data_IF_767964932952
#
_entry.id   IF_767964932952
#
_cell.length_a   1.000
_cell.length_b   1.000
_cell.length_c   1.000
_cell.angle_alpha   90.00
_cell.angle_beta   90.00
_cell.angle_gamma   90.00
#
_symmetry.space_group_name_H-M   'P 1'
#
loop_
_entity.id
_entity.type
_entity.pdbx_description
1 polymer ?
#
# COMPACT_ATOMS: atom_id res chain seq x y z
N UNK A 1 33.94 -5.57 -1.47
CA UNK A 1 32.70 -5.04 -0.68
C UNK A 1 30.77 -5.68 -0.27
N UNK A 2 30.80 -7.02 -0.54
CA UNK A 2 30.11 -7.50 -0.69
C UNK A 2 29.67 -8.80 0.27
N UNK A 3 30.22 -8.71 1.25
CA UNK A 3 29.94 -9.79 2.93
C UNK A 3 29.10 -9.06 3.90
N UNK A 4 28.86 -7.84 3.55
CA UNK A 4 28.18 -6.67 4.51
C UNK A 4 26.76 -7.09 4.71
N UNK A 5 26.07 -7.13 3.24
CA UNK A 5 24.83 -7.54 3.24
C UNK A 5 23.76 -8.68 3.42
N UNK A 6 24.76 -9.64 3.15
CA UNK A 6 23.96 -11.29 3.52
C UNK A 6 23.86 -11.01 5.54
N UNK A 7 24.48 -11.01 6.01
CA UNK A 7 24.65 -10.97 7.40
C UNK A 7 23.70 -9.77 8.13
N UNK A 8 23.46 -9.13 7.36
CA UNK A 8 22.12 -8.34 7.58
C UNK A 8 20.42 -8.87 7.41
N UNK A 9 20.83 -9.56 6.01
CA UNK A 9 19.52 -10.57 5.82
C UNK A 9 19.03 -11.49 6.68
N UNK A 10 19.98 -12.45 7.15
CA UNK A 10 19.88 -13.38 8.21
C UNK A 10 19.17 -13.02 9.27
N UNK A 11 19.34 -11.52 10.00
CA UNK A 11 18.54 -11.19 11.17
C UNK A 11 16.80 -11.59 11.05
N UNK A 12 16.51 -11.01 9.75
CA UNK A 12 15.09 -11.48 9.45
C UNK A 12 14.57 -12.79 8.97
N UNK A 13 15.62 -13.43 8.79
CA UNK A 13 15.53 -15.03 8.43
C UNK A 13 14.35 -15.38 9.45
N UNK A 14 14.50 -15.70 10.53
CA UNK A 14 13.68 -16.39 12.00
C UNK A 14 12.00 -15.70 11.31
N UNK A 15 11.66 -14.61 11.06
CA UNK A 15 10.10 -14.06 10.21
C UNK A 15 9.64 -14.69 9.14
N UNK A 16 10.27 -15.17 8.25
CA UNK A 16 10.07 -15.82 6.84
C UNK A 16 10.21 -17.25 6.50
N UNK A 17 10.95 -18.30 7.82
CA UNK A 17 10.86 -19.94 7.71
C UNK A 17 10.06 -20.47 8.36
N UNK A 18 9.66 -21.74 7.80
CA UNK A 18 7.99 -22.74 8.66
C UNK A 18 8.37 -22.62 9.86
N UNK A 19 9.30 -22.33 10.68
CA UNK A 19 9.32 -22.42 12.25
C UNK A 19 9.46 -20.86 12.86
N UNK A 20 8.89 -20.37 11.85
CA UNK A 20 8.80 -18.94 12.23
C UNK A 20 8.17 -18.65 14.11
N UNK A 21 6.81 -18.95 13.73
CA UNK A 21 6.22 -18.84 15.10
C UNK A 21 6.61 -19.65 16.44
N UNK A 22 7.57 -20.38 16.58
CA UNK A 22 9.00 -20.69 17.41
C UNK A 22 9.91 -19.57 17.78
N UNK A 23 10.51 -19.02 17.15
CA UNK A 23 11.64 -18.24 16.77
C UNK A 23 11.29 -16.68 17.23
N UNK A 24 9.69 -16.25 16.61
CA UNK A 24 9.27 -15.38 17.46
C UNK A 24 8.77 -15.16 18.94
N UNK A 25 8.35 -16.58 19.17
CA UNK A 25 7.87 -16.73 20.65
C UNK A 25 9.18 -16.42 21.40
N UNK A 26 10.59 -17.26 20.67
CA UNK A 26 11.59 -17.16 21.82
C UNK A 26 11.90 -15.53 21.40
N UNK A 27 11.67 -15.05 20.96
CA UNK A 27 12.77 -14.03 20.95
C UNK A 27 11.51 -12.99 21.02
N UNK A 28 10.14 -12.60 21.66
CA UNK A 28 9.47 -12.06 22.43
C UNK A 28 9.85 -12.53 23.96
N UNK A 29 10.31 -13.48 24.62
CA UNK A 29 10.80 -13.63 25.66
C UNK A 29 11.70 -12.58 26.05
N UNK A 30 12.90 -13.13 24.97
CA UNK A 30 13.84 -11.86 25.05
C UNK A 30 13.59 -10.42 25.41
N UNK A 31 12.94 -10.02 24.88
CA UNK A 31 12.56 -8.87 24.37
C UNK A 31 11.79 -8.08 25.80
N UNK A 32 10.89 -9.50 25.98
CA UNK A 32 10.50 -9.25 27.76
C UNK A 32 11.04 -9.06 28.51
N UNK A 33 12.17 -9.78 28.90
CA UNK A 33 13.18 -10.17 29.80
C UNK A 33 14.13 -8.81 29.99
N UNK A 34 14.12 -8.75 28.67
CA UNK A 34 15.49 -7.06 28.25
C UNK A 34 13.91 -6.12 29.22
N UNK A 35 13.08 -5.87 28.64
CA UNK A 35 12.21 -4.94 29.51
C UNK A 35 11.85 -4.84 30.90
N UNK A 36 12.56 -5.97 31.25
CA UNK A 36 12.42 -6.40 33.07
C UNK A 36 13.93 -6.18 33.48
N UNK A 37 14.96 -5.56 32.23
CA UNK A 37 16.55 -5.22 32.52
C UNK A 37 17.06 -6.66 33.11
N UNK A 38 16.33 -8.34 32.37
CA UNK A 38 17.18 -9.32 32.49
C UNK A 38 17.66 -9.88 31.11
N UNK A 39 19.27 -9.50 31.64
CA UNK A 39 20.31 -9.76 30.46
C UNK A 39 20.28 -10.89 29.55
N UNK A 40 20.39 -11.89 30.60
CA UNK A 40 20.57 -13.31 30.21
C UNK A 40 19.57 -14.02 30.29
N UNK A 41 19.23 -15.19 29.86
CA UNK A 41 18.26 -16.39 29.55
C UNK A 41 18.81 -17.81 29.50
N UNK A 42 18.24 -18.64 30.63
CA UNK A 42 18.20 -19.96 30.26
C UNK A 42 17.69 -20.93 29.05
N UNK A 43 17.66 -21.40 28.41
CA UNK A 43 16.84 -22.28 27.88
C UNK A 43 14.99 -23.24 28.50
N UNK A 44 15.88 -23.43 29.60
CA UNK A 44 14.56 -23.40 30.73
C UNK A 44 13.65 -22.61 31.23
N UNK A 45 14.39 -21.21 31.51
CA UNK A 45 13.58 -19.57 31.42
C UNK A 45 12.96 -19.86 30.39
N UNK A 46 13.43 -19.62 29.17
CA UNK A 46 12.82 -19.76 27.97
C UNK A 46 11.69 -20.07 28.06
N UNK A 47 11.39 -21.88 28.10
CA UNK A 47 10.62 -22.37 28.11
C UNK A 47 9.60 -21.67 28.84
N UNK A 48 9.95 -21.76 30.01
CA UNK A 48 9.01 -21.60 31.39
C UNK A 48 8.50 -20.10 31.02
N UNK A 49 8.62 -19.17 30.00
CA UNK A 49 8.17 -17.49 30.31
C UNK A 49 7.84 -17.96 28.64
N UNK A 50 7.76 -18.63 28.03
CA UNK A 50 7.48 -18.36 26.61
C UNK A 50 5.96 -18.75 26.35
N UNK A 51 5.06 -18.41 25.51
CA UNK A 51 3.88 -18.54 25.02
C UNK A 51 4.44 -19.28 23.65
N UNK A 52 3.46 -20.74 23.74
CA UNK A 52 4.10 -21.70 22.88
C UNK A 52 3.05 -21.56 22.12
N UNK A 53 2.92 -21.67 20.72
CA UNK A 53 1.40 -22.72 20.05
C UNK A 53 1.45 -24.31 20.73
N UNK A 54 0.17 -24.82 20.66
CA UNK A 54 -0.19 -25.95 20.87
C UNK A 54 0.19 -27.00 19.67
N UNK A 55 0.73 -27.63 20.26
CA UNK A 55 1.60 -28.42 21.24
C UNK A 55 2.85 -27.77 21.92
N UNK A 56 3.13 -27.40 23.44
CA UNK A 56 4.45 -26.52 23.71
C UNK A 56 5.73 -27.25 23.22
N UNK A 57 6.22 -26.66 22.91
CA UNK A 57 8.03 -27.50 22.28
C UNK A 57 8.50 -28.40 23.30
N UNK A 58 9.19 -28.66 23.45
CA UNK A 58 10.46 -29.53 23.84
C UNK A 58 11.41 -28.98 24.23
N UNK A 59 11.95 -29.03 25.74
CA UNK A 59 13.38 -28.44 25.91
C UNK A 59 14.18 -28.32 24.94
N UNK A 60 14.32 -29.41 24.52
CA UNK A 60 15.37 -29.88 22.85
C UNK A 60 15.32 -29.20 21.71
N UNK A 61 13.89 -28.41 21.36
CA UNK A 61 13.69 -27.73 20.37
C UNK A 61 13.75 -26.01 20.67
N UNK A 62 13.45 -25.85 22.03
CA UNK A 62 14.23 -24.79 22.31
C UNK A 62 15.88 -25.05 22.35
N UNK A 63 16.73 -25.43 22.76
CA UNK A 63 17.77 -25.09 22.18
C UNK A 63 18.49 -25.36 21.14
N UNK A 64 17.87 -26.10 20.55
CA UNK A 64 17.84 -25.89 18.64
C UNK A 64 17.49 -24.61 18.02
N UNK A 65 16.16 -23.86 18.49
CA UNK A 65 16.11 -22.17 18.18
C UNK A 65 17.05 -21.81 18.90
N UNK A 66 17.44 -21.50 19.93
CA UNK A 66 18.67 -20.50 20.35
C UNK A 66 19.64 -20.83 19.44
N UNK A 67 20.09 -22.15 19.81
CA UNK A 67 21.34 -22.09 18.52
C UNK A 67 21.23 -21.90 17.17
N UNK A 68 19.83 -21.72 16.64
CA UNK A 68 20.03 -21.25 15.12
C UNK A 68 19.86 -19.47 15.24
N UNK A 69 19.00 -18.76 16.15
CA UNK A 69 18.68 -17.91 16.51
C UNK A 69 20.39 -16.86 16.82
N UNK A 70 21.61 -17.72 17.43
CA UNK A 70 22.59 -17.53 17.39
C UNK A 70 23.28 -17.05 16.33
N UNK A 71 22.90 -18.55 15.38
CA UNK A 71 23.93 -18.69 14.11
C UNK A 71 23.33 -17.52 13.37
N UNK A 72 22.15 -16.98 13.31
CA UNK A 72 21.51 -15.87 12.27
C UNK A 72 21.84 -14.73 13.05
N UNK A 73 22.74 -14.40 14.02
CA UNK A 73 22.86 -13.00 14.40
C UNK A 73 22.32 -12.62 15.34
N UNK A 74 20.90 -12.94 15.73
CA UNK A 74 20.04 -12.70 16.78
C UNK A 74 20.14 -12.99 18.28
N UNK A 75 20.64 -13.73 18.45
CA UNK A 75 20.87 -13.97 19.96
C UNK A 75 22.77 -14.38 20.14
N UNK A 76 23.37 -14.12 21.45
CA UNK A 76 24.71 -14.16 21.77
C UNK A 76 24.66 -14.98 22.84
N UNK A 77 25.37 -16.18 22.93
CA UNK A 77 26.02 -17.37 23.58
C UNK A 77 26.79 -17.14 23.85
N UNK A 78 27.04 -17.63 25.78
CA UNK A 78 28.42 -17.49 26.35
C UNK A 78 27.97 -18.79 27.48
N UNK A 79 28.91 -19.52 27.97
CA UNK A 79 29.04 -20.69 29.15
C UNK A 79 28.74 -19.73 30.06
N UNK A 80 27.57 -20.59 30.75
CA UNK A 80 27.39 -20.46 31.97
C UNK A 80 28.43 -21.10 32.93
N UNK A 81 28.65 -20.41 34.02
CA UNK A 81 29.78 -20.56 34.58
C UNK A 81 29.49 -20.61 36.45
N UNK A 82 28.55 -20.58 36.49
CA UNK A 82 27.68 -20.30 37.51
C UNK A 82 28.09 -21.72 38.52
N UNK A 83 29.08 -21.62 39.84
CA UNK A 83 28.90 -22.75 40.52
C UNK A 83 27.89 -23.43 41.01
N UNK A 84 28.19 -24.79 40.95
CA UNK A 84 26.88 -25.70 40.55
C UNK A 84 27.30 -26.93 42.39
N UNK A 85 25.93 -27.08 42.96
CA UNK A 85 25.85 -28.10 43.74
C UNK A 85 25.61 -29.26 43.84
N UNK A 86 25.35 -30.12 42.52
CA UNK A 86 25.53 -31.31 42.46
C UNK A 86 26.45 -31.87 41.14
N UNK A 87 26.65 -33.02 41.15
CA UNK A 87 27.49 -34.16 40.53
C UNK A 87 26.93 -33.98 39.22
N UNK A 88 25.51 -33.90 39.02
CA UNK A 88 24.75 -34.54 37.70
C UNK A 88 24.37 -33.23 36.84
N UNK A 89 24.36 -32.41 37.29
CA UNK A 89 24.59 -31.36 36.94
C UNK A 89 25.71 -30.57 35.78
N UNK A 90 26.87 -31.25 35.86
CA UNK A 90 28.10 -30.59 35.49
C UNK A 90 27.94 -30.88 34.00
N UNK A 91 27.64 -31.90 33.45
CA UNK A 91 27.67 -32.36 32.28
C UNK A 91 27.00 -31.54 31.01
N UNK A 92 25.85 -30.89 31.12
CA UNK A 92 25.28 -30.29 29.95
C UNK A 92 26.04 -28.85 29.58
N UNK A 93 26.40 -28.85 28.35
CA UNK A 93 26.88 -27.66 27.95
C UNK A 93 25.53 -26.07 28.07
N UNK A 94 25.88 -25.89 29.31
CA UNK A 94 24.76 -24.75 29.62
C UNK A 94 25.47 -23.18 28.99
N UNK A 95 24.69 -22.62 28.41
CA UNK A 95 25.01 -21.82 27.59
C UNK A 95 23.58 -20.44 28.35
N UNK A 96 24.37 -19.42 28.39
CA UNK A 96 23.31 -18.54 28.48
C UNK A 96 23.21 -17.67 27.76
N UNK A 97 21.70 -16.99 27.00
CA UNK A 97 21.56 -16.77 25.89
C UNK A 97 21.22 -14.89 26.14
N UNK A 98 21.55 -13.97 25.17
CA UNK A 98 21.16 -12.87 25.79
C UNK A 98 20.97 -12.14 23.97
N UNK A 99 20.33 -11.04 23.76
CA UNK A 99 20.08 -10.47 22.82
C UNK A 99 21.11 -9.64 22.03
N UNK A 100 21.14 -9.76 20.40
CA UNK A 100 22.68 -9.49 20.16
C UNK A 100 21.76 -7.83 19.71
N UNK A 101 22.97 -6.87 19.15
CA UNK A 101 22.46 -5.13 19.11
C UNK A 101 21.56 -5.27 17.77
N UNK A 102 21.95 -6.55 16.74
CA UNK A 102 20.99 -7.33 15.12
C UNK A 102 19.88 -7.48 16.04
N UNK A 103 19.86 -8.05 16.76
CA UNK A 103 18.69 -9.15 17.49
C UNK A 103 17.19 -7.23 17.71
N UNK A 104 18.00 -6.86 18.83
CA UNK A 104 17.55 -5.29 19.18
C UNK A 104 17.15 -4.76 18.13
N UNK A 105 17.54 -4.33 17.48
CA UNK A 105 17.34 -3.51 16.07
C UNK A 105 16.32 -4.03 15.20
N UNK A 106 16.24 -5.53 15.07
CA UNK A 106 15.09 -6.66 14.11
C UNK A 106 13.54 -6.12 15.37
N UNK A 107 13.78 -6.28 16.42
CA UNK A 107 12.60 -6.03 17.18
C UNK A 107 11.95 -4.81 17.73
N UNK A 108 12.98 -3.76 17.63
CA UNK A 108 12.59 -2.97 17.55
C UNK A 108 11.99 -2.21 16.21
N UNK A 109 12.28 -2.40 14.98
CA UNK A 109 11.76 -2.52 13.92
C UNK A 109 10.49 -3.53 13.23
N UNK A 110 10.17 -4.46 14.08
CA UNK A 110 9.19 -5.40 14.36
C UNK A 110 8.32 -4.55 15.38
N UNK A 111 8.39 -4.25 15.89
CA UNK A 111 7.42 -3.39 16.85
C UNK A 111 6.94 -2.42 16.26
N UNK A 112 7.65 -1.44 15.90
CA UNK A 112 7.46 -0.37 14.94
C UNK A 112 7.00 -0.74 14.19
N UNK A 113 6.93 -1.79 13.17
CA UNK A 113 5.86 -2.28 12.00
C UNK A 113 4.76 -2.73 12.36
N UNK A 114 4.39 -3.51 13.50
CA UNK A 114 3.60 -3.73 14.25
C UNK A 114 2.43 -2.54 15.00
N UNK A 115 2.83 -1.68 15.28
CA UNK A 115 2.27 -0.57 15.72
C UNK A 115 1.90 0.49 14.90
N UNK A 116 2.53 0.33 13.87
CA UNK A 116 1.93 1.16 12.58
C UNK A 116 0.81 0.57 11.68
N UNK A 117 1.32 -0.60 12.12
CA UNK A 117 -0.03 -1.92 11.06
C UNK A 117 -0.95 -1.15 12.41
N UNK A 118 -1.05 -1.17 13.25
CA UNK A 118 -1.96 -1.30 14.44
C UNK A 118 -2.76 0.03 14.62
N UNK A 119 -1.88 1.20 14.15
CA UNK A 119 -2.25 2.73 14.87
C UNK A 119 -3.20 2.80 13.12
N UNK A 120 -3.31 1.92 11.77
CA UNK A 120 -3.39 2.08 10.67
C UNK A 120 -5.43 1.76 11.30
N UNK A 121 -5.10 0.50 12.20
CA UNK A 121 -6.63 0.31 12.70
C UNK A 121 -7.33 0.97 13.69
N UNK A 122 -6.59 1.72 14.33
CA UNK A 122 -6.94 2.66 15.40
C UNK A 122 -7.52 4.02 14.96
N UNK A 123 -6.83 4.38 13.71
CA UNK A 123 -7.14 5.62 13.47
C UNK A 123 -8.75 5.60 13.13
N UNK A 124 -9.07 3.76 12.61
CA UNK A 124 -10.72 3.90 12.04
C UNK A 124 -11.83 4.58 13.40
N UNK A 125 -11.51 5.09 14.34
CA UNK A 125 -12.38 5.73 15.04
C UNK A 125 -12.18 7.23 15.05
N UNK A 126 -11.06 7.65 15.44
CA UNK A 126 -10.31 8.74 15.34
C UNK A 126 -10.55 9.45 14.08
N UNK A 127 -10.56 8.85 13.22
CA UNK A 127 -10.77 9.77 11.65
C UNK A 127 -11.88 10.81 11.50
N UNK A 128 -12.99 10.73 12.14
CA UNK A 128 -13.84 12.17 12.24
C UNK A 128 -13.52 13.38 13.12
N UNK A 129 -12.80 12.92 14.17
CA UNK A 129 -11.98 13.89 14.83
C UNK A 129 -10.83 14.83 14.45
N UNK A 130 -10.20 13.75 13.78
CA UNK A 130 -9.22 14.34 13.19
C UNK A 130 -9.41 15.14 11.65
N UNK A 131 -10.68 14.48 11.34
CA UNK A 131 -11.10 15.78 10.18
C UNK A 131 -11.88 16.68 10.52
N UNK A 132 -12.40 17.11 12.02
CA UNK A 132 -12.67 18.04 12.27
C UNK A 132 -12.05 18.87 12.88
N UNK A 133 -10.77 18.55 13.79
CA UNK A 133 -9.36 19.45 13.96
C UNK A 133 -8.49 19.60 12.95
N UNK A 134 -8.41 19.00 11.63
CA UNK A 134 -8.09 19.56 10.47
C UNK A 134 -8.63 20.87 9.88
N UNK A 135 -10.20 20.47 9.53
CA UNK A 135 -11.01 21.49 9.03
C UNK A 135 -10.81 23.17 10.00
N UNK A 136 -10.77 22.59 11.57
CA UNK A 136 -10.54 23.67 12.23
C UNK A 136 -9.18 24.23 11.89
N UNK A 137 -8.47 23.97 12.12
CA UNK A 137 -6.62 24.13 11.46
C UNK A 137 -6.87 25.00 9.84
N UNK A 138 -7.06 24.86 9.37
CA UNK A 138 -7.65 25.05 7.61
C UNK A 138 -8.53 26.53 7.28
N UNK A 139 -9.10 26.41 8.61
CA UNK A 139 -10.46 27.53 9.21
C UNK A 139 -9.63 28.62 10.04
N UNK A 140 -8.45 28.02 10.99
CA UNK A 140 -7.93 29.33 11.53
C UNK A 140 -6.46 30.17 10.40
N UNK A 141 -6.24 29.68 9.42
CA UNK A 141 -5.23 29.62 8.80
C UNK A 141 -5.90 30.48 7.94
N UNK A 142 -6.99 30.38 7.51
CA UNK A 142 -7.57 31.27 6.24
C UNK A 142 -7.91 32.38 7.05
N UNK A 143 -8.09 32.72 8.51
CA UNK A 143 -8.38 33.49 8.76
C UNK A 143 -7.03 34.87 9.48
N UNK A 144 -6.02 34.13 9.10
CA UNK A 144 -4.39 35.23 9.04
C UNK A 144 -4.37 35.66 8.08
N UNK A 145 -4.19 36.77 7.93
CA UNK A 145 -3.59 38.38 7.07
C UNK A 145 -2.47 38.03 5.87
N UNK A 146 -1.39 36.98 6.43
CA UNK A 146 -0.69 36.39 5.22
C UNK A 146 -0.77 35.10 5.28
N UNK A 147 -1.29 33.86 5.41
CA UNK A 147 -1.56 32.24 5.89
C UNK A 147 -0.01 31.58 5.42
N UNK A 148 0.71 31.01 5.99
CA UNK A 148 1.92 30.12 5.55
C UNK A 148 1.22 29.41 4.70
N UNK A 149 1.45 29.18 3.44
CA UNK A 149 0.97 28.53 2.12
C UNK A 149 1.76 26.99 2.71
N UNK A 150 2.64 26.79 2.95
CA UNK A 150 3.40 24.87 3.37
C UNK A 150 2.69 24.51 4.54
N UNK A 151 1.98 25.48 5.67
CA UNK A 151 1.12 24.69 7.08
C UNK A 151 -0.03 24.82 6.15
N UNK A 152 -0.76 25.23 5.19
CA UNK A 152 -2.11 25.18 4.38
C UNK A 152 -1.69 23.85 3.93
N UNK A 153 -1.06 23.72 2.51
CA UNK A 153 -0.41 23.00 1.84
C UNK A 153 -0.53 21.38 2.41
N UNK A 154 0.20 21.28 3.86
CA UNK A 154 0.25 20.43 4.55
C UNK A 154 -0.91 19.56 5.46
N UNK A 155 -1.71 20.72 5.92
CA UNK A 155 -2.84 20.56 6.52
C UNK A 155 -4.07 20.26 5.57
N UNK A 156 -3.96 20.96 3.85
CA UNK A 156 -4.73 19.92 2.87
C UNK A 156 -4.57 18.48 2.20
N UNK A 157 -2.88 18.20 2.19
CA UNK A 157 -2.77 17.21 2.22
C UNK A 157 -3.49 16.07 2.94
N UNK A 158 -3.03 16.34 3.87
CA UNK A 158 -2.91 15.56 5.64
C UNK A 158 -4.77 15.60 5.56
N UNK A 159 -5.42 16.15 5.47
CA UNK A 159 -6.75 16.05 5.35
C UNK A 159 -7.34 15.46 3.62
N UNK A 160 -6.98 15.39 2.52
CA UNK A 160 -6.75 14.22 1.70
C UNK A 160 -6.19 13.07 2.11
N UNK A 161 -5.01 12.97 3.03
CA UNK A 161 -4.87 11.31 3.01
C UNK A 161 -6.24 10.37 3.95
N UNK A 162 -6.38 11.64 5.06
CA UNK A 162 -7.61 10.85 5.50
C UNK A 162 -9.02 10.20 5.50
N UNK A 163 -9.37 11.60 3.75
CA UNK A 163 -10.29 11.39 3.21
C UNK A 163 -10.52 10.23 2.38
N UNK A 164 -9.04 9.60 1.69
CA UNK A 164 -9.08 8.64 1.22
C UNK A 164 -8.74 6.93 1.82
N UNK A 165 -8.55 6.97 3.04
CA UNK A 165 -8.90 6.23 3.96
C UNK A 165 -10.32 5.55 4.34
N UNK A 166 -11.17 6.14 4.68
CA UNK A 166 -12.44 6.45 4.35
C UNK A 166 -13.55 5.77 3.69
N UNK A 167 -13.13 5.87 2.32
CA UNK A 167 -13.50 5.64 1.39
C UNK A 167 -13.06 4.24 0.90
N UNK A 168 -12.34 3.36 0.95
CA UNK A 168 -11.95 2.13 0.98
C UNK A 168 -12.29 1.28 2.36
N UNK A 169 -12.59 1.89 3.35
CA UNK A 169 -12.98 1.11 4.64
C UNK A 169 -14.18 1.14 4.10
N UNK A 170 -15.06 2.10 4.03
CA UNK A 170 -16.74 2.23 4.13
C UNK A 170 -16.57 1.15 2.33
N UNK A 171 -16.24 0.92 1.66
CA UNK A 171 -16.66 0.12 0.56
C UNK A 171 -16.48 -1.37 0.86
N UNK A 172 -15.54 -1.32 2.27
CA UNK A 172 -15.22 -3.02 2.50
C UNK A 172 -16.71 -3.34 3.80
N UNK A 173 -16.60 -2.41 4.49
CA UNK A 173 -17.10 -2.60 5.77
C UNK A 173 -18.68 -2.62 5.18
N UNK A 174 -19.27 -2.11 4.56
CA UNK A 174 -20.61 -1.51 4.24
C UNK A 174 -20.90 -1.35 2.97
N UNK A 175 -20.08 -2.38 2.08
CA UNK A 175 -20.40 -2.33 0.09
C UNK A 175 -22.12 -1.67 0.08
N UNK A 176 -21.77 -0.42 -0.67
CA UNK A 176 -23.41 -0.23 -1.47
C UNK A 176 -23.82 -1.37 -1.69
N UNK A 177 -25.83 -1.15 -1.51
CA UNK A 177 -26.29 -1.70 -2.58
C UNK A 177 -26.07 -1.08 -4.36
N UNK A 178 -25.25 -1.25 -4.95
CA UNK A 178 -25.46 -1.02 -6.19
C UNK A 178 -26.50 -1.40 -6.88
N UNK A 179 -27.40 -0.35 -7.30
CA UNK A 179 -28.27 -0.34 -8.39
C UNK A 179 -27.90 0.33 -9.57
N UNK A 180 -27.12 -0.42 -10.18
CA UNK A 180 -26.36 -0.27 -11.58
C UNK A 180 -26.43 -1.19 -12.46
N UNK A 181 -26.81 -2.27 -12.70
CA UNK A 181 -27.08 -3.49 -13.48
C UNK A 181 -26.93 -2.41 -14.91
N UNK A 182 -26.53 -3.11 -15.66
CA UNK A 182 -26.86 -2.22 -17.34
C UNK A 182 -26.29 -1.00 -17.43
N UNK A 183 -26.02 -0.34 -15.98
CA UNK A 183 -26.04 1.46 -16.22
C UNK A 183 -24.55 1.45 -16.66
N UNK A 184 -24.65 2.91 -17.29
CA UNK A 184 -23.11 3.12 -18.10
C UNK A 184 -22.21 3.83 -17.04
N UNK A 185 -21.00 3.28 -16.61
CA UNK A 185 -20.08 3.92 -15.39
C UNK A 185 -18.91 4.23 -16.15
N UNK A 186 -18.74 5.67 -16.41
CA UNK A 186 -17.57 6.14 -16.72
C UNK A 186 -16.11 5.87 -15.91
N UNK A 187 -15.45 6.09 -16.22
CA UNK A 187 -13.54 5.86 -15.71
C UNK A 187 -12.73 6.70 -16.04
N UNK A 188 -12.34 7.72 -15.77
CA UNK A 188 -11.31 8.47 -15.70
C UNK A 188 -9.83 8.25 -15.39
N UNK A 189 -8.57 8.86 -15.88
CA UNK A 189 -8.06 9.16 -15.09
C UNK A 189 -7.30 10.12 -14.31
N UNK A 190 -7.88 10.92 -15.28
CA UNK A 190 -7.22 12.70 -14.44
C UNK A 190 -8.29 13.01 -13.66
N UNK A 191 -7.88 13.46 -12.13
CA UNK A 191 -8.57 14.56 -11.04
C UNK A 191 -9.78 15.42 -11.68
N UNK A 192 -8.55 16.10 -12.97
CA UNK A 192 -9.50 17.78 -13.69
C UNK A 192 -10.75 17.34 -14.23
N UNK A 193 -10.31 15.95 -15.00
CA UNK A 193 -12.01 15.82 -15.75
C UNK A 193 -13.05 15.84 -14.60
N UNK A 194 -13.10 14.95 -13.56
CA UNK A 194 -13.86 14.74 -12.66
C UNK A 194 -14.15 16.22 -11.86
N UNK A 195 -13.31 17.00 -11.82
CA UNK A 195 -13.26 18.53 -11.25
C UNK A 195 -14.57 19.31 -12.48
N UNK A 196 -13.85 19.40 -13.40
CA UNK A 196 -14.73 20.27 -14.78
C UNK A 196 -16.31 19.34 -14.83
N UNK A 197 -16.23 18.22 -14.91
CA UNK A 197 -17.61 17.48 -15.32
C UNK A 197 -18.72 17.67 -13.57
N UNK A 198 -17.93 17.71 -12.86
CA UNK A 198 -18.46 17.79 -11.52
C UNK A 198 -19.20 19.35 -11.64
N UNK A 199 -18.48 20.54 -11.96
CA UNK A 199 -18.53 21.76 -12.27
C UNK A 199 -19.79 22.15 -13.12
N UNK A 200 -19.31 21.73 -14.13
CA UNK A 200 -20.52 21.99 -15.46
C UNK A 200 -21.30 20.96 -15.66
N UNK A 201 -21.67 19.37 -15.12
CA UNK A 201 -22.78 18.87 -15.42
C UNK A 201 -24.01 18.62 -14.05
N UNK A 202 -22.93 18.45 -13.11
CA UNK A 202 -23.47 18.43 -11.79
C UNK A 202 -24.49 17.46 -12.00
N UNK A 203 -25.74 17.31 -11.02
CA UNK A 203 -26.54 16.20 -10.92
C UNK A 203 -26.83 15.79 -12.35
N UNK A 204 -27.06 16.71 -13.50
CA UNK A 204 -26.42 16.04 -15.13
C UNK A 204 -25.66 15.10 -15.05
N UNK A 205 -24.51 14.55 -14.29
CA UNK A 205 -23.18 14.19 -14.77
C UNK A 205 -23.45 12.58 -15.09
N UNK A 206 -23.43 11.94 -15.59
CA UNK A 206 -23.30 10.47 -15.81
C UNK A 206 -22.33 9.61 -14.18
N UNK A 207 -22.47 8.42 -13.71
CA UNK A 207 -21.68 8.31 -12.44
C UNK A 207 -20.23 8.29 -13.51
N UNK A 208 -19.14 8.78 -12.97
CA UNK A 208 -18.15 8.90 -13.33
C UNK A 208 -16.96 8.74 -12.25
N UNK A 209 -15.95 8.01 -12.26
CA UNK A 209 -14.59 7.38 -11.15
C UNK A 209 -13.51 7.55 -11.63
N UNK A 210 -12.73 8.37 -10.81
CA UNK A 210 -11.67 8.99 -11.51
C UNK A 210 -10.48 7.92 -10.73
N UNK A 211 -9.51 7.25 -11.44
CA UNK A 211 -8.49 6.65 -10.70
C UNK A 211 -7.08 7.40 -10.41
N UNK A 212 -6.81 8.63 -10.83
CA UNK A 212 -5.89 9.45 -10.85
C UNK A 212 -4.63 8.45 -10.81
N UNK A 213 -4.62 8.08 -12.07
CA UNK A 213 -3.52 6.94 -12.60
C UNK A 213 -3.75 6.11 -12.28
N UNK A 214 -2.84 4.75 -11.97
CA UNK A 214 -3.06 3.54 -11.90
C UNK A 214 -3.64 2.95 -10.73
N UNK A 215 -5.19 2.25 -10.75
CA UNK A 215 -5.79 2.07 -9.63
C UNK A 215 -5.22 1.55 -8.38
N UNK A 216 -5.57 2.61 -7.51
CA UNK A 216 -5.29 1.87 -6.30
C UNK A 216 -6.11 1.12 -5.59
N UNK A 217 -6.04 0.44 -3.96
CA UNK A 217 -6.74 -0.69 -3.65
C UNK A 217 -8.32 0.29 -3.06
N UNK A 218 -8.64 1.75 -3.21
CA UNK A 218 -10.10 1.96 -3.35
C UNK A 218 -10.71 1.91 -4.75
N UNK A 219 -9.94 2.36 -5.47
CA UNK A 219 -10.74 2.34 -6.40
C UNK A 219 -11.20 0.79 -7.22
N UNK A 220 -10.10 -0.42 -7.27
CA UNK A 220 -10.13 -1.47 -7.22
C UNK A 220 -11.39 -2.20 -7.04
N UNK A 221 -11.47 -1.81 -5.56
CA UNK A 221 -12.72 -2.31 -4.92
C UNK A 221 -13.63 -1.76 -5.45
N UNK A 222 -13.92 -0.47 -5.87
CA UNK A 222 -15.07 0.35 -6.22
C UNK A 222 -15.56 0.09 -7.55
N UNK A 223 -14.51 -0.40 -8.50
CA UNK A 223 -14.54 -0.97 -9.64
C UNK A 223 -15.33 -2.32 -9.92
N UNK A 224 -14.33 -3.34 -9.34
CA UNK A 224 -14.75 -4.92 -8.95
C UNK A 224 -16.38 -5.07 -8.43
N UNK A 225 -16.83 -3.91 -7.16
CA UNK A 225 -17.87 -3.90 -6.80
C UNK A 225 -19.32 -3.35 -8.06
N UNK A 226 -19.05 -2.59 -8.27
CA UNK A 226 -19.77 -2.11 -9.91
C UNK A 226 -19.31 -3.13 -10.84
N UNK A 227 -18.43 -3.86 -11.49
CA UNK A 227 -18.53 -4.62 -12.00
C UNK A 227 -19.32 -6.22 -12.10
N UNK A 228 -18.94 -6.28 -11.02
CA UNK A 228 -19.96 -7.67 -10.25
C UNK A 228 -21.02 -7.26 -10.13
N UNK A 229 -22.24 -5.89 -9.83
CA UNK A 229 -23.57 -5.37 -9.62
C UNK A 229 -24.05 -5.18 -10.93
N UNK A 230 -23.28 -5.48 -12.02
CA UNK A 230 -23.57 -5.60 -13.73
C UNK A 230 -23.73 -4.09 -14.23
N UNK A 231 -22.77 -3.17 -13.65
CA UNK A 231 -22.37 -2.06 -14.45
C UNK A 231 -21.82 -1.83 -15.68
N UNK A 232 -21.86 -1.62 -16.78
CA UNK A 232 -21.17 -1.25 -18.13
C UNK A 232 -19.98 -0.30 -17.54
N UNK A 233 -18.94 -0.56 -17.79
CA UNK A 233 -17.84 0.13 -17.65
C UNK A 233 -17.05 0.51 -18.75
N UNK A 234 -16.85 1.93 -18.72
CA UNK A 234 -15.99 2.75 -19.60
C UNK A 234 -15.18 3.45 -19.45
N UNK A 235 -13.42 3.15 -20.54
CA UNK A 235 -12.77 3.41 -19.31
C UNK A 235 -11.65 4.47 -20.24
N UNK A 236 -11.60 5.86 -19.78
CA UNK A 236 -10.37 6.96 -21.03
C UNK A 236 -9.11 6.91 -19.84
N UNK A 237 -8.18 7.63 -20.43
CA UNK A 237 -7.27 8.01 -20.39
C UNK A 237 -6.13 8.45 -20.90
N UNK A 238 -4.99 9.35 -20.42
CA UNK A 238 -4.01 10.27 -21.76
C UNK A 238 -3.43 9.03 -22.61
N UNK A 239 -3.22 9.51 -24.26
CA UNK A 239 -2.68 8.93 -25.25
C UNK A 239 -1.09 9.36 -25.26
N UNK A 240 -0.45 8.73 -23.86
CA UNK A 240 0.80 8.49 -23.90
C UNK A 240 1.18 7.16 -23.10
N UNK A 241 2.15 6.19 -23.44
CA UNK A 241 2.35 5.31 -23.25
C UNK A 241 2.56 4.44 -21.62
N UNK A 242 2.25 6.25 -20.43
CA UNK A 242 1.98 5.39 -19.35
C UNK A 242 0.33 5.03 -19.02
N UNK A 243 -0.54 5.93 -19.63
CA UNK A 243 -1.80 5.97 -19.83
C UNK A 243 -2.37 4.70 -20.76
N UNK A 244 -1.19 4.21 -21.80
CA UNK A 244 -1.85 2.77 -22.06
C UNK A 244 -1.65 2.15 -21.80
N UNK A 245 -0.37 1.87 -20.84
CA UNK A 245 -0.12 0.78 -19.62
C UNK A 245 -1.11 1.00 -18.83
N UNK A 246 -2.08 1.94 -18.01
CA UNK A 246 -2.76 1.65 -17.14
C UNK A 246 -4.36 1.36 -17.65
N UNK A 247 -4.62 2.04 -18.94
CA UNK A 247 -5.85 1.67 -19.46
C UNK A 247 -5.27 -0.39 -19.86
N UNK A 248 -4.57 -0.70 -20.14
CA UNK A 248 -4.07 -1.95 -20.46
C UNK A 248 -4.53 -3.00 -19.35
N UNK A 249 -4.11 -1.96 -17.84
CA UNK A 249 -4.38 -2.85 -16.64
C UNK A 249 -6.04 -2.64 -16.42
N UNK A 250 -6.63 -1.36 -16.97
CA UNK A 250 -7.85 -1.27 -16.14
C UNK A 250 -8.90 -2.60 -17.39
N UNK A 251 -8.63 -2.35 -18.91
CA UNK A 251 -9.28 -3.33 -19.85
C UNK A 251 -9.31 -4.74 -19.47
N UNK A 252 -8.11 -5.26 -18.95
CA UNK A 252 -7.87 -6.33 -18.61
C UNK A 252 -8.39 -6.65 -17.33
N UNK A 253 -8.27 -6.00 -16.55
CA UNK A 253 -8.65 -6.46 -15.03
C UNK A 253 -10.62 -6.22 -14.37
N UNK A 254 -10.95 -5.80 -15.57
CA UNK A 254 -12.35 -5.19 -15.19
C UNK A 254 -13.12 -5.48 -16.45
N UNK A 255 -14.50 -6.08 -16.90
CA UNK A 255 -14.81 -6.08 -18.29
C UNK A 255 -15.19 -4.75 -18.89
N UNK A 256 -14.63 -3.65 -18.65
CA UNK A 256 -14.95 -2.15 -19.10
C UNK A 256 -14.05 -2.35 -21.02
N UNK A 257 -15.04 -1.21 -21.27
CA UNK A 257 -14.44 -1.13 -23.04
C UNK A 257 -13.92 0.48 -22.75
N UNK A 258 -13.02 0.67 -24.02
CA UNK A 258 -12.36 1.91 -24.44
C UNK A 258 -13.63 2.76 -24.46
N UNK A 259 -13.12 3.96 -24.10
CA UNK A 259 -14.59 5.12 -24.49
C UNK A 259 -13.63 6.58 -24.59
N UNK A 260 -13.70 6.58 -26.11
CA UNK A 260 -13.05 7.83 -26.93
C UNK A 260 -11.34 7.39 -27.01
N UNK A 261 -10.85 6.06 -26.68
CA UNK A 261 -9.45 5.78 -26.82
C UNK A 261 -9.04 5.05 -28.01
N UNK A 262 -9.90 4.57 -29.12
CA UNK A 262 -9.11 4.39 -30.57
C UNK A 262 -8.03 5.11 -31.08
N UNK A 263 -8.02 4.60 -32.35
CA UNK A 263 -6.89 5.36 -33.44
C UNK A 263 -7.34 6.50 -33.78
N UNK A 264 -9.36 6.65 -34.39
CA UNK A 264 -9.84 7.88 -34.67
C UNK A 264 -9.66 8.40 -33.52
N UNK A 265 -10.20 8.34 -32.51
CA UNK A 265 -10.35 9.29 -31.25
C UNK A 265 -8.99 10.01 -31.07
N UNK A 266 -7.73 9.18 -31.11
CA UNK A 266 -6.37 9.62 -30.97
C UNK A 266 -6.16 10.57 -32.18
N UNK A 267 -6.45 10.21 -33.57
CA UNK A 267 -6.10 11.66 -34.57
C UNK A 267 -7.36 12.55 -35.02
N UNK A 268 -7.96 12.49 -33.86
CA UNK A 268 -9.20 13.82 -34.04
C UNK A 268 -8.37 14.13 -32.79
N UNK A 269 -7.58 14.19 -31.85
CA UNK A 269 -7.50 14.50 -31.15
C UNK A 269 -6.05 15.69 -31.58
N UNK A 270 -5.08 14.83 -31.87
CA UNK A 270 -3.97 15.25 -32.90
C UNK A 270 -4.38 16.56 -33.68
N UNK A 271 -5.39 16.35 -34.43
CA UNK A 271 -5.83 17.07 -35.32
C UNK A 271 -6.54 18.63 -34.24
N UNK A 272 -6.95 18.98 -33.45
CA UNK A 272 -7.10 19.61 -32.42
C UNK A 272 -5.92 20.35 -31.75
N UNK A 273 -5.04 19.62 -31.23
CA UNK A 273 -4.35 20.00 -30.32
C UNK A 273 -3.59 20.67 -31.15
N UNK A 274 -3.54 22.12 -30.55
CA UNK A 274 -1.92 23.44 -30.18
C UNK A 274 -0.68 22.74 -30.51
N UNK A 275 0.30 23.22 -31.15
CA UNK A 275 1.72 22.72 -31.10
C UNK A 275 2.74 23.08 -30.01
N UNK A 276 1.84 23.02 -28.44
CA UNK A 276 2.36 23.17 -27.35
C UNK A 276 2.54 21.78 -26.59
N UNK A 277 2.44 20.29 -27.66
CA UNK A 277 2.37 18.87 -26.61
C UNK A 277 3.46 18.51 -26.57
N UNK A 278 3.50 17.30 -25.70
CA UNK A 278 4.70 16.87 -25.41
C UNK A 278 5.10 15.78 -26.35
N UNK A 279 6.25 15.55 -26.83
CA UNK A 279 7.00 14.33 -27.55
C UNK A 279 6.73 13.07 -26.99
N UNK A 280 6.05 12.23 -27.92
CA UNK A 280 6.26 10.23 -27.38
C UNK A 280 7.07 9.89 -26.71
N UNK A 281 7.44 9.17 -25.94
CA UNK A 281 9.25 8.53 -25.69
C UNK A 281 8.81 7.51 -26.75
N UNK A 282 10.38 7.01 -26.69
CA UNK A 282 10.90 6.11 -27.63
C UNK A 282 10.14 4.45 -27.32
N UNK A 283 9.79 4.44 -26.02
CA UNK A 283 9.24 3.04 -25.04
C UNK A 283 7.97 2.79 -25.92
N UNK A 284 7.53 2.50 -26.82
CA UNK A 284 6.53 1.88 -27.25
C UNK A 284 5.44 0.98 -26.25
N UNK A 285 4.66 1.10 -25.90
CA UNK A 285 3.70 0.24 -25.95
C UNK A 285 2.41 -0.16 -26.34
N UNK A 286 1.68 -1.38 -26.64
CA UNK A 286 0.96 -2.07 -27.36
C UNK A 286 -0.47 -1.57 -26.83
N UNK A 287 -1.60 -1.25 -27.61
CA UNK A 287 -3.20 -0.96 -27.04
C UNK A 287 -3.53 -2.29 -27.61
N UNK A 288 -3.89 -3.28 -26.34
CA UNK A 288 -4.52 -4.57 -26.33
C UNK A 288 -5.58 -4.52 -27.06
N UNK A 289 -6.80 -2.99 -27.06
CA UNK A 289 -8.08 -3.11 -27.56
C UNK A 289 -8.42 -2.48 -28.96
N UNK A 290 -7.12 -1.93 -29.79
CA UNK A 290 -7.42 -1.49 -31.27
C UNK A 290 -5.53 -1.14 -31.28
N UNK A 291 -5.20 -2.54 -32.20
CA UNK A 291 -4.14 -2.96 -32.74
C UNK A 291 -3.34 -0.98 -33.80
N UNK A 292 -4.40 -0.62 -34.37
CA UNK A 292 -3.79 0.25 -35.16
C UNK A 292 -3.65 1.86 -33.97
N UNK A 293 -3.58 1.99 -33.22
CA UNK A 293 -3.66 3.05 -32.27
C UNK A 293 -2.31 3.34 -31.84
N UNK A 294 -1.20 2.23 -31.43
CA UNK A 294 -0.24 2.17 -31.09
C UNK A 294 0.85 2.79 -32.37
N UNK A 295 0.37 2.30 -33.49
CA UNK A 295 1.50 2.23 -34.64
C UNK A 295 1.11 4.37 -34.93
N UNK A 296 -0.08 4.40 -35.25
CA UNK A 296 -0.77 5.81 -35.33
C UNK A 296 0.11 6.54 -33.93
N UNK A 297 0.20 6.40 -33.10
CA UNK A 297 0.89 7.35 -31.79
C UNK A 297 2.22 6.94 -32.51
N UNK A 298 3.08 6.32 -32.79
CA UNK A 298 4.50 6.25 -32.79
C UNK A 298 4.83 7.21 -33.88
N UNK A 299 3.96 6.64 -35.08
CA UNK A 299 3.90 8.01 -36.40
C UNK A 299 3.52 8.96 -36.23
N UNK A 300 2.72 9.82 -35.28
CA UNK A 300 2.39 11.13 -35.20
C UNK A 300 3.52 11.54 -34.12
N UNK A 301 4.30 11.02 -33.08
CA UNK A 301 5.19 10.93 -32.15
C UNK A 301 4.72 12.13 -30.96
N UNK A 302 3.50 12.50 -30.97
CA UNK A 302 2.17 13.53 -30.05
C UNK A 302 1.91 12.27 -28.96
N UNK A 303 2.13 13.27 -27.57
CA UNK A 303 1.53 12.35 -26.51
C UNK A 303 0.14 13.84 -26.37
N UNK A 304 -0.93 12.85 -26.32
CA UNK A 304 -2.11 13.70 -26.09
C UNK A 304 -2.44 13.64 -24.34
N UNK A 305 -2.30 14.72 -23.76
CA UNK A 305 -3.41 14.57 -22.48
C UNK A 305 -4.64 14.34 -22.15
N UNK A 306 -5.56 13.99 -21.04
CA UNK A 306 -6.91 13.69 -20.86
C UNK A 306 -7.58 15.35 -21.19
N UNK A 307 -6.75 16.22 -20.38
CA UNK A 307 -7.58 17.62 -20.41
C UNK A 307 -7.85 18.33 -22.01
N UNK A 308 -7.39 17.22 -23.15
CA UNK A 308 -7.01 18.37 -24.02
C UNK A 308 -8.82 17.70 -25.59
N UNK A 309 -9.10 17.07 -24.95
CA UNK A 309 -10.22 16.22 -25.20
C UNK A 309 -11.36 15.76 -24.42
N UNK A 310 -11.37 17.39 -23.25
CA UNK A 310 -12.64 17.03 -22.10
C UNK A 310 -13.12 17.83 -22.97
N UNK A 311 -13.47 18.79 -23.90
CA UNK A 311 -14.61 18.69 -24.25
C UNK A 311 -15.81 17.77 -24.58
N UNK A 312 -15.41 16.53 -25.87
CA UNK A 312 -15.74 15.78 -25.88
C UNK A 312 -16.37 15.15 -25.39
N UNK A 313 -15.62 14.47 -24.08
CA UNK A 313 -15.66 13.51 -22.78
C UNK A 313 -16.87 14.08 -22.32
N UNK A 314 -17.05 15.57 -21.89
CA UNK A 314 -18.31 16.05 -21.15
C UNK A 314 -19.42 15.87 -21.99
N UNK A 315 -19.50 15.96 -23.36
CA UNK A 315 -20.37 15.54 -23.84
C UNK A 315 -21.13 14.08 -23.99
N UNK A 316 -20.44 12.94 -24.10
CA UNK A 316 -20.68 11.69 -23.22
C UNK A 316 -21.44 11.75 -22.13
N UNK A 317 -20.60 12.28 -21.53
CA UNK A 317 -20.81 12.48 -19.46
C UNK A 317 -22.47 13.21 -19.22
N UNK A 318 -22.65 13.94 -20.37
CA UNK A 318 -24.41 14.73 -19.95
C UNK A 318 -25.49 13.63 -19.94
N UNK A 319 -26.27 13.63 -19.12
CA UNK A 319 -27.37 12.39 -18.82
C UNK A 319 -28.57 13.65 -19.68
N UNK A 320 -29.14 13.18 -20.74
CA UNK A 320 -30.55 13.29 -21.50
C UNK A 320 -31.47 13.33 -20.90
#
# INVERSE_FOLDING_TARGET
MTASFDTQADLFRHVSVEKAALYRAVMDVFAAAKRQFRLHLRPDEVLAEGQWPTPAPRIEEIQAALSQLSEWGNLQSQPDTARVASLGDFYRARFLYRLSQGGEAVEAALATFARTLRRRAELQTVALEDIANRLQALRTLADEPAPDAAKVHETLRDLVRVFESLSLRQLLRAPPAWVVSGMQVFVCENPNLLAIATDQLGARCAPLVCTDGMPAAAQRSLLTQLAQAGALLRYHGDFDWPGIHIANHVLRSWPAQPWRMGVVDYAAAVESARREERELSDASVPARWDDDLSPAMQRCGLAIAEEAVTVDLLQDLELR
#
